data_IF_065918661754
#
_entry.id   IF_065918661754
#
_cell.length_a   1.000
_cell.length_b   1.000
_cell.length_c   1.000
_cell.angle_alpha   90.00
_cell.angle_beta   90.00
_cell.angle_gamma   90.00
#
_symmetry.space_group_name_H-M   'P 1'
#
loop_
_entity.id
_entity.type
_entity.pdbx_description
1 polymer ?
#
# COMPACT_ATOMS: atom_id res chain seq x y z
N UNK A 1 -26.38 -13.94 4.85
CA UNK A 1 -25.27 -12.53 4.41
C UNK A 1 -25.63 -11.32 4.89
N UNK A 2 -24.74 -10.68 5.48
CA UNK A 2 -25.24 -8.97 5.36
C UNK A 2 -24.01 -8.33 5.21
N UNK A 3 -24.12 -7.01 4.63
CA UNK A 3 -25.52 -6.76 4.16
C UNK A 3 -26.00 -7.29 3.13
N UNK A 4 -25.28 -7.89 2.20
CA UNK A 4 -26.03 -8.51 1.06
C UNK A 4 -24.64 -9.58 0.36
N UNK A 5 -24.88 -10.73 -0.48
CA UNK A 5 -23.85 -11.35 -0.70
C UNK A 5 -22.57 -11.41 -1.23
N UNK A 6 -22.87 -10.19 -2.38
CA UNK A 6 -21.81 -8.86 -2.65
C UNK A 6 -20.46 -8.71 -2.13
N UNK A 7 -20.92 -8.34 -0.45
CA UNK A 7 -19.47 -7.92 0.53
C UNK A 7 -18.94 -8.54 0.85
N UNK A 8 -17.91 -8.32 0.82
CA UNK A 8 -16.70 -9.28 1.59
C UNK A 8 -15.58 -8.61 2.88
N UNK A 9 -15.75 -9.09 4.23
CA UNK A 9 -14.70 -8.43 4.95
C UNK A 9 -13.68 -9.48 5.22
N UNK A 10 -12.31 -8.78 4.55
CA UNK A 10 -11.01 -9.57 5.16
C UNK A 10 -10.71 -8.63 6.52
N UNK A 11 -9.99 -9.66 7.60
CA UNK A 11 -9.28 -9.42 8.55
C UNK A 11 -7.82 -10.13 8.79
N UNK A 12 -6.77 -9.57 8.63
CA UNK A 12 -5.36 -9.92 8.99
C UNK A 12 -4.79 -8.99 9.84
N UNK A 13 -3.92 -10.29 10.91
CA UNK A 13 -2.61 -9.57 11.64
C UNK A 13 -1.86 -9.98 11.22
N UNK A 14 -0.62 -9.48 11.13
CA UNK A 14 0.69 -9.74 10.89
C UNK A 14 1.86 -9.30 11.58
N UNK A 15 2.70 -10.47 11.47
CA UNK A 15 4.05 -9.80 12.15
C UNK A 15 5.51 -9.97 11.20
N UNK A 16 6.02 -9.33 10.88
CA UNK A 16 7.31 -9.45 10.05
C UNK A 16 8.49 -8.45 10.61
N UNK A 17 9.66 -8.78 10.57
CA UNK A 17 10.56 -8.57 10.84
C UNK A 17 11.68 -8.30 10.19
N UNK A 18 12.27 -7.27 9.92
CA UNK A 18 13.41 -7.10 8.76
C UNK A 18 14.75 -6.96 9.84
N UNK A 19 15.66 -7.63 9.42
CA UNK A 19 17.24 -7.99 9.87
C UNK A 19 17.64 -7.12 8.43
N UNK A 20 18.74 -5.69 8.88
CA UNK A 20 19.41 -5.20 7.71
C UNK A 20 20.67 -5.41 7.98
N UNK A 21 21.76 -5.81 6.89
CA UNK A 21 22.96 -5.94 7.48
C UNK A 21 23.50 -5.22 5.92
N UNK A 22 24.59 -4.24 6.22
CA UNK A 22 25.26 -3.34 5.03
C UNK A 22 23.92 -2.86 3.96
N UNK A 23 22.43 -2.43 3.99
CA UNK A 23 22.02 -2.29 3.03
C UNK A 23 21.77 -1.12 2.87
N UNK A 24 22.31 -0.52 1.26
CA UNK A 24 22.82 0.72 1.47
C UNK A 24 21.35 1.29 0.69
N UNK A 25 20.58 0.98 0.30
CA UNK A 25 19.31 1.43 -0.48
C UNK A 25 18.48 1.65 0.11
N UNK A 26 18.32 1.75 1.77
CA UNK A 26 17.29 1.76 2.82
C UNK A 26 17.93 2.76 3.55
N UNK A 27 17.01 3.82 4.77
CA UNK A 27 17.68 5.14 5.15
C UNK A 27 18.17 4.19 6.50
N UNK A 28 18.14 3.11 6.87
CA UNK A 28 18.86 2.18 7.72
C UNK A 28 20.25 1.45 6.90
N UNK A 29 21.18 1.29 7.06
CA UNK A 29 22.07 0.15 6.11
C UNK A 29 22.12 -0.80 7.53
N UNK A 30 22.44 -0.74 8.59
CA UNK A 30 22.23 -2.09 9.63
C UNK A 30 21.01 -2.00 11.16
N UNK A 31 21.03 -2.85 11.34
CA UNK A 31 19.79 -2.92 12.51
C UNK A 31 18.52 -4.13 12.30
N UNK A 32 17.62 -3.74 12.95
CA UNK A 32 15.87 -4.46 13.08
C UNK A 32 15.16 -3.59 13.50
N UNK A 33 14.34 -3.93 12.13
CA UNK A 33 12.87 -3.23 12.35
C UNK A 33 11.12 -4.40 12.74
N UNK A 34 10.83 -4.52 13.73
CA UNK A 34 9.35 -4.60 13.42
C UNK A 34 8.29 -4.29 13.23
N UNK A 35 7.19 -4.87 12.29
CA UNK A 35 6.24 -4.34 12.20
C UNK A 35 5.16 -5.07 12.28
N UNK A 36 3.98 -5.02 13.46
CA UNK A 36 3.02 -5.97 13.91
C UNK A 36 1.56 -4.80 13.29
N UNK A 37 1.65 -5.31 12.53
CA UNK A 37 -0.18 -4.68 11.78
C UNK A 37 -1.36 -5.37 11.87
N UNK A 38 -2.31 -4.84 11.51
CA UNK A 38 -4.03 -4.98 11.83
C UNK A 38 -3.81 -4.62 9.80
N UNK A 39 -4.52 -5.14 9.14
CA UNK A 39 -5.49 -5.07 7.89
C UNK A 39 -6.77 -5.83 7.87
N UNK A 40 -7.56 -4.46 7.76
CA UNK A 40 -8.82 -4.51 7.24
C UNK A 40 -9.29 -4.13 6.08
N UNK A 41 -9.69 -5.14 4.92
CA UNK A 41 -10.31 -4.99 3.67
C UNK A 41 -12.00 -5.40 3.93
N UNK A 42 -12.12 -4.32 3.07
CA UNK A 42 -13.54 -4.61 2.83
C UNK A 42 -13.88 -4.33 1.51
N UNK A 43 -14.93 -5.28 0.14
CA UNK A 43 -15.03 -5.28 -0.97
C UNK A 43 -16.03 -5.32 -0.38
N UNK A 44 -16.78 -5.09 -2.36
CA UNK A 44 -18.33 -5.45 -2.84
C UNK A 44 -18.22 -5.41 -4.06
N UNK A 45 -18.21 -6.81 -5.04
CA UNK A 45 -18.36 -6.54 -6.19
C UNK A 45 -19.84 -7.27 -6.89
N UNK A 46 -19.87 -6.43 -7.63
CA UNK A 46 -21.17 -6.89 -8.86
C UNK A 46 -21.06 -6.73 -9.91
N UNK A 47 -19.58 -7.10 -10.52
CA UNK A 47 -19.68 -7.47 -11.73
C UNK A 47 -20.43 -8.80 -12.17
N UNK A 48 -20.58 -8.98 -13.58
CA UNK A 48 -21.46 -9.95 -14.24
C UNK A 48 -20.44 -11.55 -14.37
N UNK A 49 -19.36 -11.12 -15.37
CA UNK A 49 -18.17 -12.18 -15.18
C UNK A 49 -16.87 -11.62 -14.76
N UNK A 50 -15.76 -12.73 -13.99
CA UNK A 50 -14.68 -12.41 -13.92
C UNK A 50 -13.94 -12.04 -15.21
N UNK A 51 -13.85 -12.38 -16.15
CA UNK A 51 -13.34 -12.83 -17.34
C UNK A 51 -13.90 -11.68 -18.58
N UNK A 52 -13.60 -10.82 -18.90
CA UNK A 52 -14.22 -9.75 -19.74
C UNK A 52 -15.39 -9.29 -18.99
N UNK A 53 -15.59 -8.40 -18.35
CA UNK A 53 -16.68 -8.17 -17.76
C UNK A 53 -17.75 -6.86 -18.39
N UNK A 54 -18.62 -6.80 -18.60
CA UNK A 54 -19.52 -6.31 -19.51
C UNK A 54 -20.37 -5.06 -18.55
N UNK A 55 -20.87 -5.64 -17.87
CA UNK A 55 -21.67 -4.47 -16.37
C UNK A 55 -21.51 -5.06 -15.06
N UNK A 56 -21.46 -4.15 -14.44
CA UNK A 56 -21.51 -4.31 -12.73
C UNK A 56 -20.29 -3.17 -12.03
N UNK A 57 -19.92 -3.13 -10.49
CA UNK A 57 -18.61 -2.31 -10.41
C UNK A 57 -18.08 -3.41 -9.32
N UNK A 58 -17.15 -2.83 -8.90
CA UNK A 58 -16.15 -3.36 -8.12
C UNK A 58 -15.33 -2.43 -7.33
N UNK A 59 -15.13 -2.52 -5.94
CA UNK A 59 -14.96 -1.51 -4.92
C UNK A 59 -14.23 -2.15 -3.51
N UNK A 60 -13.07 -1.58 -3.26
CA UNK A 60 -12.57 -2.26 -2.38
C UNK A 60 -11.78 -1.11 -1.18
N UNK A 61 -12.04 -1.03 0.23
CA UNK A 61 -11.45 -0.39 0.80
C UNK A 61 -10.37 -1.20 1.43
N UNK A 62 -8.94 -0.87 2.01
CA UNK A 62 -8.22 -1.19 2.98
C UNK A 62 -7.56 -0.17 3.51
N UNK A 63 -7.71 -0.97 4.40
CA UNK A 63 -6.69 -0.29 5.95
C UNK A 63 -5.63 -1.14 6.63
N UNK A 64 -4.66 -0.74 6.70
CA UNK A 64 -3.79 -1.36 7.05
C UNK A 64 -3.17 -0.54 7.89
N UNK A 65 -3.07 -0.62 9.37
CA UNK A 65 -2.52 -0.17 10.33
C UNK A 65 -1.86 -0.40 11.97
N UNK A 66 -0.76 -0.12 11.63
CA UNK A 66 -0.15 -0.49 13.37
C UNK A 66 -0.03 -0.03 14.67
N UNK A 67 0.02 -0.66 15.75
CA UNK A 67 -0.54 -0.01 17.38
C UNK A 67 0.44 1.38 17.03
N UNK A 68 -0.12 2.51 18.31
CA UNK A 68 0.58 3.63 18.14
C UNK A 68 1.60 2.91 19.53
N UNK A 69 2.88 2.32 19.37
CA UNK A 69 3.87 2.11 20.34
C UNK A 69 4.86 3.49 21.11
N UNK A 70 4.68 4.54 20.14
CA UNK A 70 4.68 5.30 21.06
C UNK A 70 4.32 6.12 22.01
N UNK A 71 3.32 5.66 22.39
CA UNK A 71 1.83 6.25 23.10
C UNK A 71 2.29 5.47 24.27
N UNK A 72 2.35 4.13 24.16
CA UNK A 72 2.90 3.20 25.82
C UNK A 72 4.25 2.96 25.76
N UNK A 73 4.92 3.07 25.08
CA UNK A 73 6.61 2.97 25.89
C UNK A 73 7.09 4.27 26.16
N UNK A 74 6.52 5.36 25.91
CA UNK A 74 7.18 7.23 26.19
C UNK A 74 7.64 7.74 24.94
N UNK A 75 8.78 6.56 24.02
CA UNK A 75 9.46 6.93 23.50
C UNK A 75 9.18 7.68 22.00
N UNK A 76 9.67 8.93 22.06
CA UNK A 76 9.14 10.18 20.65
C UNK A 76 10.36 9.53 19.98
N UNK A 77 9.77 8.40 18.85
CA UNK A 77 10.26 7.91 18.18
C UNK A 77 11.02 8.96 16.88
N UNK A 78 10.20 10.00 16.88
CA UNK A 78 10.13 11.05 16.10
C UNK A 78 11.39 12.17 16.63
N UNK A 79 12.48 11.58 17.59
CA UNK A 79 13.28 12.31 18.10
C UNK A 79 14.55 12.07 16.91
N UNK A 80 15.10 13.24 16.19
CA UNK A 80 16.37 12.88 15.58
C UNK A 80 17.50 12.63 16.44
N UNK A 81 17.75 12.93 17.50
CA UNK A 81 18.91 12.52 17.93
C UNK A 81 18.97 11.13 18.98
N UNK A 82 17.86 10.59 18.68
CA UNK A 82 17.92 9.07 18.74
C UNK A 82 18.47 8.29 17.91
N UNK A 83 19.48 7.24 18.01
CA UNK A 83 19.92 6.27 17.48
C UNK A 83 19.23 5.68 16.60
N UNK A 84 19.27 5.83 15.20
CA UNK A 84 19.04 5.38 13.88
C UNK A 84 18.36 3.63 14.25
N UNK A 85 18.95 2.66 15.07
CA UNK A 85 18.33 1.38 15.22
C UNK A 85 17.24 1.27 16.19
N UNK A 86 17.14 2.44 17.09
CA UNK A 86 16.28 2.70 17.70
C UNK A 86 14.92 3.43 17.80
N UNK A 87 14.75 4.18 16.76
CA UNK A 87 14.17 5.24 15.88
C UNK A 87 13.31 4.34 14.95
N UNK A 88 13.86 3.23 14.49
CA UNK A 88 13.37 2.43 13.42
C UNK A 88 12.72 0.77 14.00
N UNK A 89 13.43 0.36 15.31
CA UNK A 89 12.88 -0.17 16.03
C UNK A 89 11.61 -1.06 15.86
N UNK A 90 11.00 -0.44 15.93
CA UNK A 90 9.41 -0.42 16.23
C UNK A 90 8.56 0.40 14.90
N UNK A 91 7.98 -0.52 14.26
CA UNK A 91 6.92 0.81 12.77
C UNK A 91 5.88 1.17 12.62
N UNK A 92 5.82 2.19 12.83
CA UNK A 92 4.72 2.89 12.87
C UNK A 92 4.15 4.15 11.83
N UNK A 93 2.55 3.66 11.53
CA UNK A 93 2.29 3.76 10.21
C UNK A 93 0.75 3.32 10.05
N UNK A 94 0.08 4.33 9.43
CA UNK A 94 -1.44 3.78 8.82
C UNK A 94 -1.56 3.90 7.51
N UNK A 95 -1.80 2.85 6.32
CA UNK A 95 -2.02 3.04 5.26
C UNK A 95 -3.35 2.85 4.63
N UNK A 96 -3.92 3.37 3.95
CA UNK A 96 -5.01 3.20 3.38
C UNK A 96 -4.98 3.16 1.77
N UNK A 97 -5.94 2.18 1.24
CA UNK A 97 -5.81 1.82 -0.12
C UNK A 97 -7.45 1.49 -0.42
N UNK A 98 -8.05 2.56 -1.53
CA UNK A 98 -9.11 2.35 -2.39
C UNK A 98 -8.83 1.91 -3.52
N UNK A 99 -9.64 1.14 -4.34
CA UNK A 99 -9.63 0.90 -5.58
C UNK A 99 -11.36 0.43 -6.14
N UNK A 100 -11.54 0.81 -7.53
CA UNK A 100 -12.82 0.95 -7.78
C UNK A 100 -12.67 0.77 -9.39
N UNK A 101 -13.58 0.04 -10.01
CA UNK A 101 -13.31 -0.44 -11.12
C UNK A 101 -15.00 -0.37 -11.68
N UNK A 102 -15.15 -0.08 -12.83
CA UNK A 102 -16.76 -0.16 -12.92
C UNK A 102 -16.67 -0.12 -14.18
N UNK A 103 -17.92 -0.95 -15.12
CA UNK A 103 -17.91 -1.54 -15.98
C UNK A 103 -19.35 -1.02 -16.70
N UNK A 104 -19.44 -0.60 -18.10
CA UNK A 104 -20.89 -0.58 -18.49
C UNK A 104 -20.59 -0.87 -20.43
N UNK A 105 -21.70 -1.69 -20.67
CA UNK A 105 -21.91 -1.67 -21.78
C UNK A 105 -22.91 -0.90 -23.00
N UNK A 106 -22.16 -0.43 -23.75
CA UNK A 106 -22.29 0.56 -24.69
C UNK A 106 -23.51 0.56 -25.60
N UNK A 107 -23.25 -1.07 -25.98
CA UNK A 107 -23.82 -1.32 -27.36
C UNK A 107 -24.93 -2.92 -26.96
N UNK A 108 -26.04 -2.74 -27.81
CA UNK A 108 -26.99 -3.55 -27.20
C UNK A 108 -26.76 -5.27 -27.54
N UNK A 109 -25.89 -5.33 -27.98
CA UNK A 109 -24.73 -6.81 -28.12
C UNK A 109 -23.53 -6.68 -27.45
N UNK A 110 -23.39 -5.89 -26.45
CA UNK A 110 -22.16 -6.17 -25.69
C UNK A 110 -20.60 -6.53 -26.40
N UNK A 111 -20.30 -5.73 -27.58
CA UNK A 111 -19.36 -5.91 -28.21
C UNK A 111 -18.47 -4.32 -27.93
N UNK A 112 -18.79 -3.64 -27.21
CA UNK A 112 -17.97 -2.30 -26.58
C UNK A 112 -18.60 -2.07 -25.21
N UNK A 113 -17.42 -2.36 -24.75
CA UNK A 113 -17.51 -1.92 -22.92
C UNK A 113 -16.88 -0.80 -22.60
N UNK A 114 -17.30 0.39 -21.52
CA UNK A 114 -16.46 1.26 -21.12
C UNK A 114 -16.04 1.07 -19.92
N UNK A 115 -15.03 0.85 -19.51
CA UNK A 115 -14.16 0.50 -17.94
C UNK A 115 -13.63 1.71 -17.63
N UNK A 116 -14.01 2.05 -16.65
CA UNK A 116 -13.47 3.60 -15.27
C UNK A 116 -12.80 2.44 -14.23
N UNK A 117 -11.54 2.89 -14.00
CA UNK A 117 -10.69 2.54 -12.95
C UNK A 117 -10.32 3.79 -12.21
N UNK A 118 -10.62 3.69 -10.79
CA UNK A 118 -9.47 4.59 -10.27
C UNK A 118 -8.98 4.25 -8.85
N UNK A 119 -7.88 4.02 -8.35
CA UNK A 119 -6.89 3.78 -7.29
C UNK A 119 -6.32 5.21 -6.31
N UNK A 120 -6.56 4.79 -5.13
CA UNK A 120 -6.32 5.76 -4.87
C UNK A 120 -5.32 5.25 -2.95
N UNK A 121 -4.75 5.54 -3.00
CA UNK A 121 -3.25 5.37 -1.78
C UNK A 121 -2.81 6.41 -0.42
N UNK A 122 -2.83 6.23 0.85
CA UNK A 122 -2.68 7.08 1.70
C UNK A 122 -1.42 6.19 2.58
N UNK A 123 -0.34 6.77 2.70
CA UNK A 123 0.63 6.62 3.91
C UNK A 123 0.29 7.74 4.53
N UNK A 124 0.34 7.03 6.12
CA UNK A 124 0.09 8.00 7.52
C UNK A 124 1.29 7.73 8.35
N UNK A 125 1.30 8.49 9.62
CA UNK A 125 2.22 8.36 10.36
C UNK A 125 1.49 9.39 11.78
N UNK A 126 1.64 8.27 13.04
CA UNK A 126 0.96 8.75 14.39
C UNK A 126 2.10 9.82 14.71
N UNK A 127 3.45 10.60 14.50
CA UNK A 127 4.36 11.19 15.01
C UNK A 127 4.69 11.76 13.42
N UNK A 128 4.20 13.16 13.65
CA UNK A 128 5.00 14.18 12.35
C UNK A 128 6.17 14.21 12.12
N UNK A 129 7.09 13.62 13.09
CA UNK A 129 9.04 13.90 12.17
C UNK A 129 9.21 12.43 11.95
N UNK A 130 8.47 11.50 12.09
CA UNK A 130 8.87 9.86 11.90
C UNK A 130 7.82 9.44 10.85
N UNK A 131 8.38 9.47 9.27
CA UNK A 131 7.92 8.35 8.59
C UNK A 131 8.10 7.28 8.12
N UNK A 132 7.59 6.60 7.97
CA UNK A 132 7.60 4.73 8.00
C UNK A 132 8.87 4.73 6.69
N UNK A 133 9.71 4.06 6.66
CA UNK A 133 10.31 3.88 5.27
C UNK A 133 9.95 2.76 4.84
N UNK A 134 8.53 1.61 5.25
CA UNK A 134 8.16 0.70 4.71
C UNK A 134 6.75 1.03 4.39
N UNK A 135 6.43 0.21 3.45
CA UNK A 135 4.88 0.57 2.97
C UNK A 135 4.07 1.36 2.22
N UNK A 136 5.31 1.75 1.36
CA UNK A 136 5.44 3.07 0.71
C UNK A 136 5.20 2.82 -0.91
N UNK A 137 4.91 3.51 -1.59
CA UNK A 137 4.43 3.45 -3.24
C UNK A 137 5.33 3.64 -3.97
N UNK A 138 5.60 2.96 -5.10
CA UNK A 138 6.39 2.98 -5.97
C UNK A 138 5.87 3.00 -7.92
N UNK A 139 6.30 3.80 -8.51
CA UNK A 139 5.88 4.22 -10.06
C UNK A 139 6.96 3.77 -10.87
N UNK A 140 6.12 3.10 -11.84
CA UNK A 140 7.18 2.21 -12.75
C UNK A 140 7.29 0.62 -13.08
N UNK A 141 7.63 -0.16 -13.61
CA UNK A 141 7.66 -0.96 -13.89
C UNK A 141 6.62 -1.63 -14.42
N UNK A 142 6.91 -2.91 -14.68
CA UNK A 142 5.57 -3.82 -15.50
C UNK A 142 4.62 -4.61 -14.59
N UNK A 143 4.87 -3.58 -13.31
CA UNK A 143 3.82 -4.42 -12.04
C UNK A 143 3.70 -5.90 -11.68
N UNK A 144 5.11 -6.89 -12.08
CA UNK A 144 4.90 -8.44 -12.50
C UNK A 144 6.05 -8.82 -11.59
N UNK A 145 6.79 -7.88 -10.78
CA UNK A 145 8.08 -7.66 -10.31
C UNK A 145 7.87 -7.77 -9.25
N UNK A 146 7.36 -9.95 -8.59
CA UNK A 146 7.08 -10.40 -6.99
C UNK A 146 7.91 -10.02 -6.04
N UNK A 147 8.73 -9.15 -5.90
CA UNK A 147 9.43 -8.41 -4.33
C UNK A 147 9.03 -7.26 -4.15
N UNK A 148 7.46 -7.21 -3.26
CA UNK A 148 7.52 -6.95 -2.27
C UNK A 148 8.42 -6.63 -1.59
N UNK A 149 9.43 -6.27 -1.29
CA UNK A 149 10.17 -6.16 -0.21
C UNK A 149 9.66 -4.75 0.40
N UNK A 150 9.63 -5.08 1.73
CA UNK A 150 9.00 -3.67 2.87
C UNK A 150 7.61 -3.44 2.49
N UNK A 151 6.60 -4.44 1.64
CA UNK A 151 5.38 -4.06 1.67
C UNK A 151 5.29 -2.67 0.30
N UNK A 152 5.95 -2.45 -0.47
CA UNK A 152 5.94 -1.54 -1.46
C UNK A 152 4.79 -2.18 -2.29
N UNK A 153 4.42 -0.97 -2.66
CA UNK A 153 3.03 -0.97 -3.37
C UNK A 153 3.31 -0.53 -5.19
N UNK A 154 3.66 -1.38 -6.11
CA UNK A 154 4.11 -0.44 -7.56
C UNK A 154 3.02 -0.50 -8.52
N UNK A 155 3.15 0.67 -8.43
CA UNK A 155 1.98 1.17 -9.79
C UNK A 155 3.21 0.86 -10.97
N UNK A 156 2.27 -0.29 -11.93
CA UNK A 156 2.93 -0.82 -13.29
C UNK A 156 2.64 0.70 -14.32
N UNK A 157 3.68 0.77 -14.71
CA UNK A 157 3.77 1.85 -15.68
C UNK A 157 4.63 1.03 -17.12
N UNK A 158 4.01 0.62 -18.27
CA UNK A 158 4.99 -0.05 -19.30
C UNK A 158 6.02 1.20 -19.89
N UNK A 159 6.87 0.64 -20.02
CA UNK A 159 8.26 1.11 -20.63
C UNK A 159 8.71 2.12 -19.59
N UNK A 160 8.94 1.57 -18.22
CA UNK A 160 9.69 2.38 -17.15
C UNK A 160 10.06 1.28 -16.39
N UNK A 161 11.51 1.43 -15.82
CA UNK A 161 12.03 0.47 -15.12
C UNK A 161 11.07 0.66 -13.36
N UNK A 162 11.48 -0.55 -12.65
CA UNK A 162 10.68 -0.61 -11.29
C UNK A 162 10.72 0.89 -10.59
N UNK A 163 10.17 1.76 -10.09
CA UNK A 163 10.61 3.04 -9.27
C UNK A 163 11.91 4.12 -10.14
N UNK A 164 11.29 3.64 -11.57
CA UNK A 164 11.85 4.84 -11.90
C UNK A 164 11.69 6.50 -12.07
N UNK A 165 10.44 6.36 -11.81
CA UNK A 165 9.35 7.53 -11.57
C UNK A 165 9.42 8.03 -10.26
N UNK A 166 9.76 7.53 -9.17
CA UNK A 166 9.87 7.74 -7.74
C UNK A 166 10.44 8.96 -7.24
N UNK A 167 9.80 9.75 -6.52
CA UNK A 167 10.29 10.78 -5.72
C UNK A 167 11.37 9.95 -4.34
N UNK A 168 12.37 10.20 -4.77
CA UNK A 168 13.68 9.77 -3.87
C UNK A 168 14.34 10.84 -3.12
N UNK A 169 14.85 10.30 -2.07
CA UNK A 169 15.76 10.56 -1.23
C UNK A 169 16.91 9.82 -1.43
N UNK A 170 17.69 10.05 -2.30
CA UNK A 170 19.37 9.33 -1.74
C UNK A 170 19.11 8.51 -2.75
N UNK A 171 18.70 6.83 -2.28
CA UNK A 171 19.06 5.66 -3.09
C UNK A 171 17.39 4.89 -2.54
N UNK A 172 16.52 5.78 -1.52
CA UNK A 172 15.33 5.30 -1.28
C UNK A 172 14.23 6.04 -1.75
N UNK A 173 12.87 5.32 -2.53
CA UNK A 173 11.82 5.65 -2.46
C UNK A 173 11.49 7.08 -1.32
N UNK A 174 10.73 8.09 -1.56
CA UNK A 174 9.66 9.19 -0.53
C UNK A 174 8.24 8.89 -0.80
N UNK A 175 7.80 8.30 -1.74
CA UNK A 175 6.54 8.39 -2.04
C UNK A 175 5.36 7.84 -0.77
N UNK A 176 4.38 8.94 -0.71
CA UNK A 176 3.25 8.28 0.47
C UNK A 176 1.99 8.27 -0.02
N UNK A 177 1.90 9.02 -1.36
CA UNK A 177 0.53 8.64 -1.59
C UNK A 177 0.30 8.03 -3.14
N UNK A 178 -1.03 7.65 -3.64
CA UNK A 178 -0.45 7.12 -4.96
C UNK A 178 -1.88 7.83 -5.54
N UNK A 179 -2.26 7.63 -6.75
CA UNK A 179 -3.23 8.08 -7.16
C UNK A 179 -3.07 7.52 -8.93
N UNK A 180 -3.92 6.76 -9.32
CA UNK A 180 -4.24 6.16 -10.22
C UNK A 180 -5.77 6.23 -11.30
N UNK A 181 -5.99 6.67 -12.36
CA UNK A 181 -6.98 6.53 -13.27
C UNK A 181 -6.78 5.95 -14.74
N UNK A 182 -7.91 5.38 -15.07
CA UNK A 182 -7.83 4.26 -16.04
C UNK A 182 -8.87 4.28 -16.86
#
# INVERSE_FOLDING_TARGET
SWPDPNFTLYLEAQYRRYALKNWNYFIMSNGSANDISLKVAFGRSTIDQPIYPRSGSEFSATLAFTPPYSLWDGIDYGDKNLPEQTRYKMIEYHRWQFKGRWFQALTRNDKLVLMAAAEMGFLGHYNKDKVSPFERFELGGDGMSGYTIYGVDIIGLRGYEDGALDPVNGNYSVAYNKYTME
#
